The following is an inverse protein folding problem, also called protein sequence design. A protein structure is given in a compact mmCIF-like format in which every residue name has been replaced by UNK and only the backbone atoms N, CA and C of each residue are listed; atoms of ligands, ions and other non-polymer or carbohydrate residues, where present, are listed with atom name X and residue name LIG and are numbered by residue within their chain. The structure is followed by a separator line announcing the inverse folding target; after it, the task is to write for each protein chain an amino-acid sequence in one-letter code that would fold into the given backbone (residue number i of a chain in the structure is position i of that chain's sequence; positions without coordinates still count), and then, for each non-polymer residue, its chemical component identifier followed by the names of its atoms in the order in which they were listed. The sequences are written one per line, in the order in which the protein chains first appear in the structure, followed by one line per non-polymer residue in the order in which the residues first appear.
data_IF_340415360698
#
_entry.id   IF_340415360698
#
_cell.length_a   1.000
_cell.length_b   1.000
_cell.length_c   1.000
_cell.angle_alpha   90.00
_cell.angle_beta   90.00
_cell.angle_gamma   90.00
#
_symmetry.space_group_name_H-M   'P 1'
#
loop_
_entity.id
_entity.type
_entity.pdbx_description
1 polymer ?
#
# COMPACT_ATOMS: atom_id res chain seq x y z
N UNK A 1 6.42 -3.63 10.56
CA UNK A 1 6.09 -4.96 9.51
C UNK A 1 6.47 -5.24 8.66
N UNK A 2 6.62 -5.85 7.93
CA UNK A 2 7.43 -6.55 6.40
C UNK A 2 6.82 -6.49 5.38
N UNK A 3 7.22 -6.01 4.53
CA UNK A 3 6.49 -5.84 3.40
C UNK A 3 5.72 -6.87 2.50
N UNK A 4 4.46 -7.10 2.16
CA UNK A 4 3.84 -8.40 1.58
C UNK A 4 2.76 -7.60 0.39
N UNK A 5 3.33 -7.85 -1.02
CA UNK A 5 2.69 -7.34 -1.45
C UNK A 5 1.07 -7.64 -2.13
N UNK A 6 0.98 -9.34 -1.65
CA UNK A 6 -0.16 -9.53 -1.94
C UNK A 6 -1.23 -8.85 -0.79
N UNK A 7 -1.18 -8.50 0.55
CA UNK A 7 -1.94 -7.98 1.32
C UNK A 7 -1.35 -6.66 0.87
N UNK A 8 -0.60 -5.68 0.45
CA UNK A 8 -0.85 -4.52 0.01
C UNK A 8 -1.50 -4.23 -1.56
N UNK A 9 -1.46 -5.48 -2.05
CA UNK A 9 -2.36 -5.33 -3.08
C UNK A 9 -4.33 -5.46 -2.86
N UNK A 10 -4.25 -6.06 -1.75
CA UNK A 10 -5.49 -6.46 -1.30
C UNK A 10 -5.89 -5.19 -0.54
N UNK A 11 -5.18 -4.69 0.17
CA UNK A 11 -5.44 -3.43 1.18
C UNK A 11 -5.83 -2.13 -0.03
N UNK A 12 -5.12 -1.97 -1.24
CA UNK A 12 -5.26 -0.99 -2.47
C UNK A 12 -7.10 -1.82 -2.95
N UNK A 13 -6.88 -2.72 -3.25
CA UNK A 13 -8.53 -3.06 -3.77
C UNK A 13 -9.97 -2.39 -2.68
N UNK A 14 -9.14 -2.74 -1.36
CA UNK A 14 -10.34 -2.60 -0.80
C UNK A 14 -10.68 -0.99 -0.37
N UNK A 15 -9.75 -0.17 -0.64
CA UNK A 15 -9.45 1.37 -0.51
C UNK A 15 -9.34 2.16 -1.83
N UNK A 16 -10.44 2.91 -1.98
CA UNK A 16 -10.60 3.62 -3.30
C UNK A 16 -9.28 4.80 -3.18
N UNK A 17 -8.89 5.19 -2.22
CA UNK A 17 -8.35 6.44 -1.63
C UNK A 17 -6.33 6.06 -2.11
N UNK A 18 -6.67 4.79 -1.43
CA UNK A 18 -4.92 4.05 -1.62
C UNK A 18 -5.03 3.82 -3.20
N UNK A 19 -6.15 3.33 -4.44
CA UNK A 19 -5.67 3.18 -5.31
C UNK A 19 -5.65 4.67 -6.19
N UNK A 20 -6.22 5.63 -5.70
CA UNK A 20 -6.13 6.73 -6.16
C UNK A 20 -4.56 7.12 -6.07
N UNK A 21 -4.04 7.37 -4.90
CA UNK A 21 -2.39 7.65 -4.29
C UNK A 21 -1.53 6.35 -5.24
N UNK A 22 -1.62 5.23 -5.09
CA UNK A 22 -1.33 4.62 -6.29
C UNK A 22 -0.68 5.02 -7.72
N UNK A 23 -1.74 5.60 -8.37
CA UNK A 23 -2.23 5.96 -9.47
C UNK A 23 -1.32 7.59 -9.55
N UNK A 24 -1.28 8.16 -8.57
CA UNK A 24 -0.93 9.27 -8.27
C UNK A 24 0.85 9.51 -7.93
N UNK A 25 1.11 8.32 -7.18
CA UNK A 25 2.82 8.04 -7.19
C UNK A 25 3.27 7.58 -8.99
N UNK A 26 2.56 6.62 -9.29
CA UNK A 26 3.15 5.89 -10.45
C UNK A 26 3.23 7.24 -11.40
N UNK A 27 2.50 8.51 -11.57
CA UNK A 27 2.34 8.90 -12.42
C UNK A 27 3.61 10.32 -12.08
N UNK A 28 3.13 10.94 -11.19
CA UNK A 28 4.54 12.21 -10.36
C UNK A 28 6.21 11.15 -10.04
N UNK A 29 6.38 9.86 -9.57
CA UNK A 29 7.46 9.34 -9.91
C UNK A 29 7.76 8.51 -10.57
N UNK A 30 6.90 8.18 -11.93
CA UNK A 30 7.46 7.32 -13.10
C UNK A 30 7.94 6.07 -12.49
N UNK A 31 7.11 5.90 -11.59
CA UNK A 31 7.37 4.47 -10.80
C UNK A 31 7.37 3.09 -11.16
N UNK A 32 7.53 2.16 -11.73
CA UNK A 32 7.24 0.93 -11.87
C UNK A 32 6.07 0.55 -10.88
N UNK A 33 5.13 -0.46 -11.15
CA UNK A 33 3.88 -0.87 -9.77
C UNK A 33 4.20 -1.27 -9.39
N UNK A 34 5.59 -2.22 -8.93
CA UNK A 34 6.02 -2.93 -8.35
C UNK A 34 6.54 -1.43 -6.89
N UNK A 35 7.15 -0.62 -7.24
CA UNK A 35 8.01 0.13 -6.55
C UNK A 35 7.06 1.16 -6.36
N UNK A 36 6.10 1.71 -7.24
CA UNK A 36 4.78 2.39 -6.45
C UNK A 36 4.09 1.63 -5.25
N UNK A 37 3.83 0.44 -5.44
CA UNK A 37 3.18 -0.41 -4.14
C UNK A 37 4.02 -0.69 -3.03
N UNK A 38 5.74 -0.67 -3.05
CA UNK A 38 6.24 -0.48 -2.05
C UNK A 38 6.21 1.15 -1.32
N UNK A 39 6.31 1.77 -2.31
CA UNK A 39 6.58 3.30 -1.50
C UNK A 39 4.70 3.91 -0.94
N UNK A 40 4.09 3.42 -1.79
CA UNK A 40 2.58 3.65 -0.92
C UNK A 40 2.50 2.91 0.48
N UNK A 41 3.43 1.56 0.50
CA UNK A 41 3.09 1.00 1.58
C UNK A 41 4.36 1.68 2.74
N UNK A 42 5.26 2.15 2.59
CA UNK A 42 6.12 3.21 3.30
C UNK A 42 5.12 4.12 3.92
N UNK A 43 4.62 4.94 2.78
CA UNK A 43 3.64 6.21 3.19
C UNK A 43 2.41 5.75 4.03
N UNK A 44 1.80 5.23 3.84
CA UNK A 44 0.33 4.57 3.83
C UNK A 44 0.10 3.41 5.22
N UNK A 45 1.19 3.08 5.45
CA UNK A 45 1.10 1.66 6.34
C UNK A 45 2.46 2.01 7.21
N UNK A 46 3.73 2.11 7.06
CA UNK A 46 4.87 1.97 7.54
C UNK A 46 4.64 3.48 8.45
N UNK A 47 5.38 3.31 9.76
CA UNK A 47 5.73 4.46 10.46
C UNK A 47 4.61 5.34 10.91
N UNK A 48 3.59 4.58 11.20
CA UNK A 48 2.10 4.48 11.77
C UNK A 48 1.09 5.02 10.97
N UNK A 49 1.51 4.54 9.66
CA UNK A 49 0.61 5.20 8.35
C UNK A 49 -0.86 4.58 9.06
N UNK A 50 -2.10 5.69 8.82
CA UNK A 50 -3.38 5.07 8.93
C UNK A 50 -4.02 4.22 8.04
N UNK A 51 -3.11 3.45 7.64
CA UNK A 51 -3.58 1.77 7.00
C UNK A 51 -2.81 1.05 7.73
N UNK A 52 -2.22 1.19 8.99
CA UNK A 52 -1.02 0.46 9.65
C UNK A 52 -1.85 -0.57 9.97
N UNK A 53 -3.46 -0.23 10.74
CA UNK A 53 -3.91 -1.43 11.29
C UNK A 53 -4.73 -2.33 10.70
N UNK A 54 -5.61 -2.16 9.62
CA UNK A 54 -6.07 -2.76 8.53
C UNK A 54 -4.88 -3.53 7.46
N UNK A 55 -3.72 -3.37 7.09
CA UNK A 55 -2.62 -3.95 6.73
C UNK A 55 -2.45 -5.09 7.52
N UNK A 56 -1.82 -5.21 8.95
CA UNK A 56 -1.94 -6.04 10.01
C UNK A 56 -2.93 -7.22 10.27
N UNK A 57 -4.33 -6.67 10.15
CA UNK A 57 -5.39 -7.63 10.20
C UNK A 57 -5.52 -8.31 8.85
N UNK A 58 -5.12 -7.89 7.78
CA UNK A 58 -4.95 -8.70 6.55
C UNK A 58 -3.49 -9.56 6.22
N UNK A 59 -2.74 -8.96 6.86
CA UNK A 59 -1.19 -9.98 7.32
C UNK A 59 -1.67 -11.26 8.03
N UNK A 60 -2.82 -10.90 9.28
CA UNK A 60 -2.86 -12.05 10.09
C UNK A 60 -4.26 -13.00 9.39
N UNK A 61 -4.86 -12.91 7.95
CA UNK A 61 -5.14 -13.26 7.48
C UNK A 61 -4.73 -14.17 6.44
N UNK A 62 -3.66 -13.94 5.92
CA UNK A 62 -2.88 -15.04 5.13
C UNK A 62 -2.35 -16.03 5.51
#
# INVERSE_FOLDING_TARGET
MKYNKAVMTKLINQHRDLHDELKKIKVEMGLEKNLAIKALFHSAVADNGPYMKEYQDLERLQ
#
